data_IF_875079609217
#
_entry.id   IF_875079609217
#
_cell.length_a   1.000
_cell.length_b   1.000
_cell.length_c   1.000
_cell.angle_alpha   90.00
_cell.angle_beta   90.00
_cell.angle_gamma   90.00
#
_symmetry.space_group_name_H-M   'P 1'
#
loop_
_entity.id
_entity.type
_entity.pdbx_description
1 polymer ?
#
# COMPACT_ATOMS: atom_id res chain seq x y z
N UNK A 1 8.38 22.64 17.96
CA UNK A 1 8.04 22.09 16.47
C UNK A 1 6.86 21.10 16.38
N UNK A 2 5.57 21.39 15.88
CA UNK A 2 4.90 20.80 15.85
C UNK A 2 5.39 19.45 15.01
N UNK A 3 5.25 18.18 15.20
CA UNK A 3 5.22 17.16 14.50
C UNK A 3 4.83 16.75 13.60
N UNK A 4 4.13 17.00 12.46
CA UNK A 4 3.10 16.90 11.61
C UNK A 4 3.49 15.29 11.31
N UNK A 5 2.50 14.31 11.55
CA UNK A 5 2.61 13.23 11.36
C UNK A 5 3.15 12.92 9.59
N UNK A 6 4.05 12.81 9.24
CA UNK A 6 4.52 12.16 7.44
C UNK A 6 4.02 11.15 7.24
N UNK A 7 3.53 10.71 6.22
CA UNK A 7 2.46 9.57 5.96
C UNK A 7 3.40 8.93 4.80
N UNK A 8 4.01 8.47 4.92
CA UNK A 8 5.31 7.54 4.24
C UNK A 8 5.06 6.51 3.03
N UNK A 9 3.45 6.55 3.23
CA UNK A 9 2.86 5.68 2.03
C UNK A 9 3.21 6.76 0.74
N UNK A 10 3.45 8.35 0.72
CA UNK A 10 3.58 9.07 -0.43
C UNK A 10 5.19 9.11 -0.40
N UNK A 11 5.84 8.53 0.36
CA UNK A 11 7.24 8.85 -0.23
C UNK A 11 7.92 7.70 -1.01
N UNK A 12 8.31 7.89 -2.45
CA UNK A 12 8.92 6.76 -2.68
C UNK A 12 10.32 6.00 -1.77
N UNK A 13 10.06 4.73 -1.63
CA UNK A 13 11.43 4.20 0.07
C UNK A 13 12.58 4.64 -0.29
N UNK A 14 13.48 4.79 0.56
CA UNK A 14 15.17 5.45 0.03
C UNK A 14 15.55 4.48 -0.62
N UNK A 15 16.14 4.57 -1.47
CA UNK A 15 16.79 3.86 -3.26
C UNK A 15 18.31 4.26 -3.26
N UNK A 16 18.65 2.92 -3.49
CA UNK A 16 20.22 3.31 -3.70
C UNK A 16 20.31 2.57 -5.05
N UNK A 17 20.53 3.15 -6.28
CA UNK A 17 20.71 3.33 -7.55
C UNK A 17 19.51 2.34 -8.59
N UNK A 18 18.53 2.56 -7.60
CA UNK A 18 17.15 2.48 -8.11
C UNK A 18 16.76 1.34 -7.77
N UNK A 19 17.05 0.46 -6.26
CA UNK A 19 16.81 -0.38 -5.47
C UNK A 19 16.39 0.02 -3.97
N UNK A 20 15.04 -0.38 -3.47
CA UNK A 20 15.13 0.18 -2.26
C UNK A 20 16.36 -0.70 -1.52
N UNK A 21 16.64 0.69 -0.43
CA UNK A 21 17.23 0.23 0.85
C UNK A 21 17.48 -0.72 1.16
N UNK A 22 16.39 -0.70 2.07
CA UNK A 22 15.79 -2.18 2.71
C UNK A 22 15.98 -3.53 2.79
N UNK A 23 15.49 -4.12 1.17
CA UNK A 23 15.76 -5.18 0.55
C UNK A 23 17.25 -5.65 0.50
N UNK A 24 17.30 -4.55 -0.38
CA UNK A 24 19.48 -4.26 -0.77
C UNK A 24 20.32 -4.53 0.56
N UNK A 25 20.02 -4.03 1.59
CA UNK A 25 20.75 -4.75 3.13
C UNK A 25 20.46 -5.44 3.27
N UNK A 26 19.55 -6.47 3.27
CA UNK A 26 19.03 -7.44 3.63
C UNK A 26 20.15 -8.70 2.84
N UNK A 27 19.68 -8.45 1.56
CA UNK A 27 19.84 -9.63 0.56
C UNK A 27 21.37 -9.31 0.64
N UNK A 28 22.35 -8.24 0.47
CA UNK A 28 23.44 -8.41 0.41
C UNK A 28 24.25 -8.76 2.00
N UNK A 29 23.80 -8.64 3.02
CA UNK A 29 23.85 -8.85 4.55
C UNK A 29 23.80 -10.05 4.18
N UNK A 30 22.82 -10.79 3.56
CA UNK A 30 22.29 -12.25 3.72
C UNK A 30 23.50 -13.00 3.10
N UNK A 31 23.87 -12.70 1.89
CA UNK A 31 24.91 -13.10 0.97
C UNK A 31 26.93 -13.18 1.92
N UNK A 32 26.48 -11.91 2.74
CA UNK A 32 27.97 -11.78 2.88
C UNK A 32 28.16 -12.62 3.94
N UNK A 33 27.47 -12.95 4.94
CA UNK A 33 26.67 -13.79 6.18
C UNK A 33 27.23 -15.43 5.77
N UNK A 34 26.31 -15.53 5.14
CA UNK A 34 26.81 -17.03 4.02
C UNK A 34 28.02 -17.79 3.45
N UNK A 35 28.30 -16.51 3.04
CA UNK A 35 30.23 -16.30 2.23
C UNK A 35 31.18 -16.75 3.54
N UNK A 36 30.66 -16.17 4.31
CA UNK A 36 31.54 -15.99 5.56
C UNK A 36 31.30 -17.37 6.52
N UNK A 37 30.38 -17.58 6.82
CA UNK A 37 29.64 -19.58 7.34
C UNK A 37 30.40 -20.19 6.82
N UNK A 38 30.53 -20.46 5.02
CA UNK A 38 30.64 -21.37 4.41
C UNK A 38 32.33 -21.31 4.12
N UNK A 39 32.98 -20.80 4.46
CA UNK A 39 34.39 -19.60 3.97
C UNK A 39 34.69 -20.10 2.51
N UNK A 40 33.33 -19.55 1.90
CA UNK A 40 33.40 -19.27 0.46
C UNK A 40 33.43 -18.05 -0.56
N UNK A 41 34.52 -17.24 -0.70
CA UNK A 41 34.49 -16.05 -1.08
C UNK A 41 33.71 -15.87 -2.48
N UNK A 42 34.07 -16.85 -3.43
CA UNK A 42 33.06 -16.98 -4.30
C UNK A 42 31.28 -16.72 -4.49
N UNK A 43 31.22 -16.84 -3.31
CA UNK A 43 29.47 -16.91 -2.98
C UNK A 43 28.93 -15.41 -3.42
N UNK A 44 29.78 -14.35 -3.05
CA UNK A 44 29.77 -12.52 -2.58
C UNK A 44 29.62 -12.62 -4.30
N UNK A 45 29.65 -13.04 -5.53
CA UNK A 45 29.54 -12.85 -6.91
C UNK A 45 28.08 -13.21 -7.14
N UNK A 46 27.55 -13.68 -6.47
CA UNK A 46 25.64 -13.63 -6.77
C UNK A 46 25.16 -12.42 -6.31
N UNK A 47 25.95 -11.59 -5.28
CA UNK A 47 25.47 -10.24 -5.22
C UNK A 47 25.22 -9.37 -6.52
N UNK A 48 25.33 -9.61 -7.47
CA UNK A 48 25.49 -9.08 -8.80
C UNK A 48 23.98 -9.72 -9.45
N UNK A 49 23.72 -10.80 -9.72
CA UNK A 49 22.82 -11.36 -10.36
C UNK A 49 21.74 -10.73 -9.62
N UNK A 50 21.39 -10.61 -8.02
CA UNK A 50 20.90 -10.56 -7.32
C UNK A 50 20.26 -9.17 -6.96
N UNK A 51 21.24 -8.53 -7.58
CA UNK A 51 21.05 -6.89 -7.75
C UNK A 51 20.54 -6.51 -9.08
N UNK A 52 20.79 -6.83 -9.96
CA UNK A 52 19.72 -7.33 -11.48
C UNK A 52 18.49 -7.51 -10.90
N UNK A 53 18.43 -8.72 -10.21
CA UNK A 53 16.87 -9.02 -10.37
C UNK A 53 15.95 -7.93 -9.74
N UNK A 54 16.27 -7.31 -8.23
CA UNK A 54 16.43 -6.35 -7.60
C UNK A 54 15.68 -5.08 -8.38
N UNK A 55 16.21 -4.61 -9.23
CA UNK A 55 16.28 -3.81 -10.15
C UNK A 55 15.49 -4.04 -11.03
N UNK A 56 15.27 -5.07 -11.78
CA UNK A 56 14.19 -5.25 -12.47
C UNK A 56 12.73 -5.58 -12.18
N UNK A 57 13.26 -5.77 -10.98
CA UNK A 57 11.64 -6.19 -9.90
C UNK A 57 10.86 -4.35 -9.84
N UNK A 58 11.53 -3.60 -8.98
CA UNK A 58 11.61 -2.25 -8.41
C UNK A 58 11.13 -1.67 -10.13
N UNK A 59 11.98 -1.48 -11.14
CA UNK A 59 11.15 -1.02 -12.72
C UNK A 59 10.13 -1.42 -12.53
N UNK A 60 9.43 -2.39 -12.21
CA UNK A 60 7.75 -2.58 -12.08
C UNK A 60 6.81 -1.83 -11.53
N UNK A 61 7.43 -1.77 -10.04
CA UNK A 61 6.79 -1.05 -9.03
C UNK A 61 8.21 -0.70 -8.17
N UNK A 62 7.95 0.28 -7.40
CA UNK A 62 9.05 1.01 -6.20
C UNK A 62 8.64 0.43 -5.22
N UNK A 63 7.32 -0.54 -5.00
CA UNK A 63 6.96 -0.62 -3.76
C UNK A 63 6.79 -2.42 -3.58
N UNK A 64 7.19 -2.99 -4.80
CA UNK A 64 7.18 -4.59 -4.76
C UNK A 64 7.88 -5.29 -3.52
N UNK A 65 9.05 -5.13 -2.84
CA UNK A 65 9.29 -5.41 -1.93
C UNK A 65 8.57 -5.33 -0.31
N UNK A 66 8.27 -4.01 -0.52
CA UNK A 66 6.33 -4.01 0.64
C UNK A 66 5.61 -4.89 0.51
N UNK A 67 5.48 -5.02 -0.47
CA UNK A 67 3.92 -5.99 -1.19
C UNK A 67 4.25 -7.31 -0.75
N UNK A 68 5.62 -7.88 -1.19
CA UNK A 68 6.14 -8.91 -0.65
C UNK A 68 6.21 -9.39 0.46
N UNK A 69 7.34 -8.57 1.72
CA UNK A 69 7.14 -7.93 2.71
C UNK A 69 5.71 -8.56 3.93
N UNK A 70 5.01 -7.48 2.90
CA UNK A 70 3.87 -8.10 3.68
C UNK A 70 2.88 -9.30 3.11
N UNK A 71 2.61 -9.83 1.91
CA UNK A 71 2.28 -11.31 1.58
C UNK A 71 3.50 -12.33 2.54
N UNK A 72 4.07 -12.63 3.17
CA UNK A 72 5.39 -12.94 4.11
C UNK A 72 4.13 -13.03 5.48
N UNK A 73 4.03 -11.80 5.71
CA UNK A 73 3.41 -11.88 6.81
C UNK A 73 2.40 -12.22 6.93
N UNK A 74 1.32 -12.08 5.84
CA UNK A 74 -0.24 -12.70 6.09
C UNK A 74 0.01 -14.09 5.29
N UNK A 75 0.89 -14.85 5.74
CA UNK A 75 0.77 -16.05 5.62
C UNK A 75 -0.12 -17.06 6.14
N UNK A 76 -0.95 -17.54 5.86
CA UNK A 76 -1.96 -18.38 6.66
C UNK A 76 -1.11 -19.46 7.60
N UNK A 77 -2.14 -19.82 8.63
CA UNK A 77 -1.61 -20.53 9.09
C UNK A 77 -2.06 -21.92 7.81
N UNK A 78 -1.09 -23.61 8.40
CA UNK A 78 -1.25 -24.44 7.58
C UNK A 78 -2.91 -25.21 7.72
N UNK A 79 -2.94 -25.56 9.72
CA UNK A 79 -4.50 -25.58 10.00
C UNK A 79 -5.69 -24.74 9.63
N UNK A 80 -5.65 -23.57 9.79
CA UNK A 80 -6.52 -22.82 9.48
C UNK A 80 -6.86 -22.77 7.84
N UNK A 81 -6.07 -22.74 7.00
CA UNK A 81 -6.20 -22.94 5.21
C UNK A 81 -6.60 -24.59 5.38
N UNK A 82 -6.52 -25.34 6.14
CA UNK A 82 -7.02 -26.40 5.84
C UNK A 82 -8.48 -26.62 6.28
N UNK A 83 -8.49 -26.19 7.17
CA UNK A 83 -10.31 -26.15 7.75
C UNK A 83 -11.08 -25.01 6.70
N UNK A 84 -10.91 -23.94 6.67
CA UNK A 84 -11.14 -22.89 5.39
C UNK A 84 -11.59 -23.84 4.28
N UNK A 85 -10.11 -24.17 4.03
CA UNK A 85 -9.67 -24.28 2.58
C UNK A 85 -9.39 -22.68 1.56
N UNK A 86 -9.41 -21.80 2.40
CA UNK A 86 -8.80 -20.87 2.02
C UNK A 86 -8.16 -19.64 2.47
N UNK A 87 -7.69 -19.01 2.11
CA UNK A 87 -6.50 -18.25 2.60
C UNK A 87 -7.50 -17.33 4.08
N UNK A 88 -7.98 -17.17 5.40
CA UNK A 88 -8.07 -16.34 5.99
C UNK A 88 -7.47 -15.57 6.70
N UNK A 89 -7.94 -14.13 7.13
CA UNK A 89 -7.27 -12.85 7.53
C UNK A 89 -8.54 -12.70 8.74
N UNK A 90 -8.10 -11.80 9.54
CA UNK A 90 -8.72 -11.22 10.98
C UNK A 90 -8.88 -9.79 10.83
N UNK A 91 -10.08 -9.47 11.06
CA UNK A 91 -10.13 -7.51 11.32
C UNK A 91 -9.12 -7.28 12.86
N UNK A 92 -9.19 -8.15 13.44
CA UNK A 92 -9.21 -7.70 14.92
C UNK A 92 -7.87 -8.64 15.62
N UNK A 93 -7.02 -8.38 16.08
CA UNK A 93 -6.30 -9.24 16.85
C UNK A 93 -7.00 -9.88 18.36
N UNK A 94 -7.21 -11.28 17.64
CA UNK A 94 -7.75 -12.07 19.20
C UNK A 94 -7.05 -12.34 20.70
N UNK A 95 -7.24 -12.30 21.56
CA UNK A 95 -6.40 -12.73 22.56
C UNK A 95 -5.77 -13.96 22.56
N UNK A 96 -5.05 -14.82 23.06
CA UNK A 96 -5.07 -15.85 22.88
C UNK A 96 -5.26 -16.41 24.37
N UNK A 97 -5.61 -17.55 24.05
CA UNK A 97 -6.94 -18.39 25.56
C UNK A 97 -5.98 -19.15 26.16
N UNK A 98 -5.86 -18.50 27.78
CA UNK A 98 -5.33 -19.65 28.23
C UNK A 98 -5.16 -20.89 28.15
N UNK A 99 -3.59 -22.19 28.18
CA UNK A 99 -4.14 -23.38 27.52
C UNK A 99 -4.39 -23.84 29.07
N UNK A 100 -5.03 -23.47 30.22
CA UNK A 100 -5.44 -24.03 31.28
C UNK A 100 -6.47 -23.19 31.71
N UNK A 101 -7.89 -23.58 30.69
CA UNK A 101 -9.44 -22.98 30.91
C UNK A 101 -10.30 -23.63 30.52
N UNK A 102 -11.03 -24.01 31.88
CA UNK A 102 -12.21 -25.22 31.31
C UNK A 102 -12.85 -24.78 30.00
N UNK A 103 -12.80 -23.71 29.27
CA UNK A 103 -13.77 -23.41 28.38
C UNK A 103 -13.91 -24.75 26.94
N UNK A 104 -14.71 -24.90 26.36
CA UNK A 104 -15.08 -26.26 25.26
C UNK A 104 -13.94 -25.62 23.73
N UNK A 105 -13.15 -26.80 23.81
CA UNK A 105 -12.13 -26.51 22.46
C UNK A 105 -13.45 -26.64 20.94
N UNK A 106 -14.00 -25.15 20.67
CA UNK A 106 -14.81 -25.20 19.71
C UNK A 106 -14.33 -25.06 18.24
N UNK A 107 -12.57 -24.50 17.99
CA UNK A 107 -11.97 -24.51 17.19
C UNK A 107 -10.72 -25.27 17.04
N UNK A 108 -10.24 -26.02 15.64
CA UNK A 108 -9.02 -26.41 15.54
C UNK A 108 -7.79 -25.84 16.07
N UNK A 109 -7.66 -24.55 15.85
CA UNK A 109 -6.94 -23.66 15.93
C UNK A 109 -7.00 -22.60 16.54
N UNK A 110 -6.34 -21.88 17.05
CA UNK A 110 -7.00 -20.61 17.76
C UNK A 110 -6.83 -19.30 17.03
N UNK A 111 -8.07 -18.98 17.38
CA UNK A 111 -8.01 -17.45 16.06
C UNK A 111 -7.16 -16.34 16.65
N UNK A 112 -6.21 -16.28 17.30
CA UNK A 112 -5.42 -15.53 17.62
C UNK A 112 -4.28 -15.53 16.34
N UNK A 113 -4.27 -17.18 15.84
CA UNK A 113 -2.83 -17.43 14.97
C UNK A 113 -3.45 -17.06 13.32
N UNK A 114 -4.50 -16.61 13.61
CA UNK A 114 -4.85 -16.08 12.03
C UNK A 114 -3.95 -14.49 12.01
N UNK A 115 -3.32 -14.15 10.57
CA UNK A 115 -3.30 -13.07 10.08
C UNK A 115 -4.00 -11.60 10.46
N UNK A 116 -4.22 -10.81 11.08
CA UNK A 116 -5.02 -9.96 11.37
C UNK A 116 -4.45 -8.59 10.56
N UNK A 117 -5.32 -7.64 10.26
CA UNK A 117 -4.87 -6.41 9.82
C UNK A 117 -4.91 -4.84 10.36
N UNK A 118 -5.53 -5.24 11.63
CA UNK A 118 -5.64 -4.49 12.70
C UNK A 118 -4.84 -3.11 12.74
N UNK A 119 -3.16 -3.70 12.81
CA UNK A 119 -2.37 -2.67 12.62
C UNK A 119 -2.09 -2.20 11.16
N UNK A 120 -2.56 -2.24 10.41
CA UNK A 120 -2.24 -1.80 8.85
C UNK A 120 -3.53 -0.61 8.31
N UNK A 121 -4.70 -0.85 9.02
CA UNK A 121 -5.76 -0.23 8.60
C UNK A 121 -5.78 0.71 9.78
N UNK A 122 -5.61 1.88 9.71
CA UNK A 122 -5.25 3.43 10.58
C UNK A 122 -7.32 3.85 11.14
N UNK A 123 -8.27 2.82 10.72
CA UNK A 123 -9.55 3.19 11.50
C UNK A 123 -9.63 2.87 12.34
N UNK A 124 -10.75 4.26 13.13
CA UNK A 124 -11.20 3.49 14.33
C UNK A 124 -12.74 3.95 14.26
N UNK A 125 -13.24 4.83 14.41
CA UNK A 125 -14.63 4.98 14.33
C UNK A 125 -15.07 5.86 13.18
N UNK A 126 -16.48 6.12 12.88
CA UNK A 126 -17.15 7.51 11.95
C UNK A 126 -17.96 8.50 12.79
N UNK A 127 -17.42 9.57 12.94
CA UNK A 127 -18.09 10.48 13.30
C UNK A 127 -19.53 11.16 12.68
N UNK A 128 -19.34 11.12 11.40
CA UNK A 128 -20.37 11.30 10.60
C UNK A 128 -20.44 10.57 9.48
N UNK A 129 -21.19 10.38 8.40
CA UNK A 129 -21.49 9.61 7.13
C UNK A 129 -20.50 10.03 6.42
N UNK A 130 -19.51 11.20 6.78
CA UNK A 130 -18.72 11.54 5.40
C UNK A 130 -17.39 11.55 6.03
N UNK A 131 -17.19 11.73 7.29
CA UNK A 131 -15.82 12.14 8.06
C UNK A 131 -15.41 10.61 9.32
N UNK A 132 -14.56 10.23 8.73
CA UNK A 132 -13.56 8.92 9.69
C UNK A 132 -12.31 9.50 10.84
N UNK A 133 -12.98 9.42 11.61
CA UNK A 133 -11.32 9.18 13.07
C UNK A 133 -10.41 7.89 12.57
N UNK A 134 -9.46 8.38 12.67
CA UNK A 134 -8.29 7.29 12.45
C UNK A 134 -7.77 7.12 13.92
N UNK A 135 -6.81 5.86 14.03
CA UNK A 135 -5.65 5.33 15.35
C UNK A 135 -5.54 6.42 16.36
N UNK A 136 -4.91 7.54 15.18
CA UNK A 136 -4.16 8.25 16.17
C UNK A 136 -4.92 10.24 15.77
N UNK A 137 -6.13 9.95 16.37
CA UNK A 137 -7.15 10.99 16.64
C UNK A 137 -7.70 12.14 15.07
N UNK A 138 -7.35 11.35 13.91
CA UNK A 138 -7.17 12.02 13.19
C UNK A 138 -8.40 12.40 12.33
N UNK A 139 -8.66 13.25 11.46
CA UNK A 139 -10.09 13.19 10.83
C UNK A 139 -9.41 13.70 9.55
N UNK A 140 -10.52 12.17 8.66
CA UNK A 140 -10.65 11.64 6.75
C UNK A 140 -11.73 11.98 6.69
N UNK A 141 -11.47 12.75 5.43
CA UNK A 141 -13.02 12.61 4.92
C UNK A 141 -12.33 13.02 3.21
N UNK A 142 -13.10 12.05 2.19
CA UNK A 142 -12.50 12.04 1.06
C UNK A 142 -13.59 12.49 -0.14
N UNK A 143 -13.29 13.14 -1.23
CA UNK A 143 -14.17 14.08 -2.24
C UNK A 143 -13.17 13.78 -3.66
N UNK A 144 -14.48 13.46 -4.71
CA UNK A 144 -13.86 13.32 -5.55
C UNK A 144 -14.23 14.65 -6.46
N UNK A 145 -13.38 14.42 -7.51
CA UNK A 145 -13.41 16.15 -8.86
C UNK A 145 -13.09 15.41 -9.92
N UNK A 146 -14.70 15.79 -10.52
CA UNK A 146 -14.78 15.38 -11.76
C UNK A 146 -13.40 15.43 -12.61
N UNK A 147 -12.74 14.39 -13.56
CA UNK A 147 -11.87 14.62 -14.79
C UNK A 147 -12.10 15.55 -15.57
N UNK A 148 -11.44 16.11 -16.69
CA UNK A 148 -11.84 16.34 -18.16
C UNK A 148 -11.32 15.89 -19.11
N UNK A 149 -11.42 15.53 -19.88
CA UNK A 149 -11.53 14.98 -21.54
C UNK A 149 -9.92 15.62 -22.13
N UNK A 150 -8.82 15.69 -21.21
CA UNK A 150 -7.64 16.00 -21.32
C UNK A 150 -7.05 15.68 -23.11
N UNK A 151 -7.64 14.85 -23.44
CA UNK A 151 -7.13 14.78 -25.18
C UNK A 151 -7.96 15.54 -26.12
N UNK A 152 -9.09 15.92 -25.83
CA UNK A 152 -10.07 16.80 -26.60
C UNK A 152 -9.88 18.57 -26.70
N UNK A 153 -9.66 18.70 -24.81
CA UNK A 153 -9.41 19.83 -24.38
C UNK A 153 -8.14 20.68 -25.13
N UNK A 154 -8.10 22.23 -25.26
CA UNK A 154 -7.00 22.90 -25.45
C UNK A 154 -5.51 22.92 -24.43
N UNK A 155 -4.94 22.68 -24.22
CA UNK A 155 -3.39 22.50 -23.55
C UNK A 155 -3.59 24.31 -22.95
N UNK A 156 -4.27 25.31 -23.32
CA UNK A 156 -4.19 26.72 -22.70
C UNK A 156 -5.28 26.68 -21.18
N UNK A 157 -6.50 25.89 -21.73
CA UNK A 157 -7.76 25.29 -20.79
C UNK A 157 -6.99 24.39 -19.62
N UNK A 158 -6.30 23.18 -20.45
CA UNK A 158 -5.87 22.38 -18.84
C UNK A 158 -4.76 23.33 -18.35
N UNK A 159 -4.11 23.96 -18.92
CA UNK A 159 -3.02 25.03 -17.72
C UNK A 159 -3.95 25.65 -16.95
N UNK A 160 -4.98 26.28 -17.41
CA UNK A 160 -5.51 27.36 -16.35
C UNK A 160 -6.53 26.65 -15.66
N UNK A 161 -6.56 25.05 -15.74
CA UNK A 161 -7.50 24.02 -14.57
C UNK A 161 -6.54 23.69 -13.60
N UNK A 162 -5.54 23.47 -14.13
CA UNK A 162 -4.77 22.92 -13.14
C UNK A 162 -3.97 24.06 -12.90
N UNK A 163 -4.14 25.62 -13.12
CA UNK A 163 -3.62 26.45 -11.92
C UNK A 163 -4.75 26.85 -10.88
N UNK A 164 -5.72 26.70 -11.47
CA UNK A 164 -6.66 26.94 -10.22
C UNK A 164 -7.11 25.81 -8.98
N UNK A 165 -6.58 24.56 -9.47
CA UNK A 165 -6.61 23.34 -8.93
C UNK A 165 -5.25 23.90 -7.26
N UNK A 166 -4.13 24.19 -8.19
CA UNK A 166 -2.96 24.60 -7.56
C UNK A 166 -2.93 25.39 -6.87
N UNK A 167 -3.87 26.58 -7.07
CA UNK A 167 -4.33 27.69 -6.12
C UNK A 167 -5.04 27.36 -4.90
N UNK A 168 -6.12 26.57 -5.38
CA UNK A 168 -6.94 25.76 -4.08
C UNK A 168 -6.17 25.43 -2.80
N UNK A 169 -5.18 24.52 -3.49
CA UNK A 169 -4.50 23.75 -2.21
C UNK A 169 -3.27 25.16 -1.83
N UNK A 170 -2.70 25.79 -2.12
CA UNK A 170 -2.07 26.62 -2.18
C UNK A 170 -2.61 27.52 -0.99
N UNK A 171 -3.78 27.89 -0.85
CA UNK A 171 -4.70 28.63 -0.20
C UNK A 171 -4.93 28.28 1.74
N UNK A 172 -4.52 26.38 1.65
CA UNK A 172 -4.25 25.99 3.07
C UNK A 172 -3.26 25.89 3.38
N UNK A 173 -2.04 26.21 2.65
CA UNK A 173 -0.98 25.76 3.20
C UNK A 173 -0.25 25.99 4.48
N UNK A 174 -0.78 27.48 5.22
CA UNK A 174 -0.85 27.35 6.71
C UNK A 174 -2.15 26.41 7.28
N UNK A 175 -3.04 26.28 6.71
CA UNK A 175 -4.19 25.60 7.52
C UNK A 175 -3.56 24.18 7.87
N UNK A 176 -3.81 23.47 9.40
CA UNK A 176 -3.21 22.03 9.82
C UNK A 176 -4.08 21.27 9.10
N UNK A 177 -3.92 21.11 7.73
CA UNK A 177 -5.00 20.10 6.91
C UNK A 177 -3.99 19.52 6.00
N UNK A 178 -3.75 18.39 6.00
CA UNK A 178 -3.15 17.51 5.05
C UNK A 178 -4.31 16.77 3.36
N UNK A 179 -3.46 17.44 2.21
CA UNK A 179 -4.22 16.42 0.75
C UNK A 179 -3.27 15.05 0.81
N UNK A 180 -4.23 14.42 0.28
CA UNK A 180 -4.06 13.11 -0.59
C UNK A 180 -4.59 12.61 -1.89
N UNK A 181 -3.54 12.56 -2.54
CA UNK A 181 -4.52 12.91 -4.01
C UNK A 181 -4.07 11.52 -4.85
N UNK A 182 -5.61 10.97 -5.31
CA UNK A 182 -5.55 9.74 -5.85
C UNK A 182 -5.84 9.85 -7.25
N UNK A 183 -5.24 9.93 -8.41
CA UNK A 183 -5.52 10.28 -9.61
C UNK A 183 -6.04 9.17 -10.48
N UNK A 184 -7.06 8.93 -11.01
CA UNK A 184 -7.74 8.15 -11.90
C UNK A 184 -7.63 8.27 -13.23
N UNK A 185 -7.10 7.56 -14.47
CA UNK A 185 -7.34 7.74 -15.65
C UNK A 185 -8.11 6.68 -16.23
N UNK A 186 -9.31 6.92 -16.93
CA UNK A 186 -9.52 5.77 -17.33
C UNK A 186 -9.63 6.56 -19.12
N UNK A 187 -9.93 5.23 -20.52
CA UNK A 187 -10.39 5.28 -21.44
C UNK A 187 -11.77 5.66 -21.68
N UNK A 188 -12.54 6.25 -22.18
CA UNK A 188 -13.94 6.79 -22.41
C UNK A 188 -13.99 7.00 -23.92
N UNK A 189 -14.78 5.98 -24.45
CA UNK A 189 -15.39 5.41 -25.71
C UNK A 189 -16.44 6.23 -25.86
N UNK A 190 -16.83 7.34 -26.48
CA UNK A 190 -18.02 8.23 -26.71
C UNK A 190 -19.04 7.61 -28.28
N UNK A 191 -20.08 6.79 -28.55
CA UNK A 191 -20.61 6.89 -29.70
C UNK A 191 -21.38 7.54 -30.08
N UNK A 192 -22.02 8.65 -30.87
CA UNK A 192 -22.76 8.83 -31.29
C UNK A 192 -23.94 8.19 -31.80
N UNK A 193 -24.90 7.78 -31.31
CA UNK A 193 -25.92 6.88 -31.88
C UNK A 193 -27.31 7.75 -32.56
N UNK A 194 -26.44 7.84 -33.74
CA UNK A 194 -27.46 8.58 -34.87
C UNK A 194 -28.45 7.31 -35.53
N UNK A 195 -29.95 8.23 -35.60
CA UNK A 195 -31.24 7.78 -36.47
C UNK A 195 -31.28 8.37 -38.01
N UNK A 196 -30.06 7.97 -38.71
CA UNK A 196 -30.23 8.56 -40.10
C UNK A 196 -31.48 7.91 -40.89
N UNK A 197 -32.59 8.43 -40.90
CA UNK A 197 -33.69 8.24 -42.32
C UNK A 197 -33.33 9.08 -42.95
N UNK A 198 -32.87 8.42 -43.84
CA UNK A 198 -32.35 9.18 -45.77
C UNK A 198 -34.61 8.74 -46.03
N UNK A 199 -34.95 9.76 -46.48
CA UNK A 199 -35.72 10.09 -46.85
C UNK A 199 -35.31 10.71 -48.78
#
# INVERSE_FOLDING_TARGET
MEKNPLFKGLTRPPMIFGVPMTPFVIAMGSIILVAFYSQNIFLVGFSIPVFFIMKAMTKKDDFIFRLMFLKMRFFSNPASKNYYKAKTYSTNSYRQMPPNSNFPKISVFGLNAEPNFEKLIPFSSLINDSVVITKDYLLMTTWEIGGISFEAEDDDELDIKNDLLNMLFKSFANEPVSFYFHNCRYSIEDKLTSKFNNA
#
